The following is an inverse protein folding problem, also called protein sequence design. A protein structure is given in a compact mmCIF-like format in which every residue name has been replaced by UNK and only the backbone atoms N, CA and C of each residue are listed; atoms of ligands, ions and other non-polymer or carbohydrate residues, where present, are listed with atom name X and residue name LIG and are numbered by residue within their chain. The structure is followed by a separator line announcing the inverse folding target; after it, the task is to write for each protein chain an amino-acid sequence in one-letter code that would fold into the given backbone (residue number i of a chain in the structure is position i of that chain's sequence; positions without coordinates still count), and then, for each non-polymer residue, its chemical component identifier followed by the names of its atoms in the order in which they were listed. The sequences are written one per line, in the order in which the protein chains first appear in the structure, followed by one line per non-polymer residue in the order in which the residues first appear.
data_IF_070832377787
#
_entry.id   IF_070832377787
#
_cell.length_a   1.000
_cell.length_b   1.000
_cell.length_c   1.000
_cell.angle_alpha   90.00
_cell.angle_beta   90.00
_cell.angle_gamma   90.00
#
_symmetry.space_group_name_H-M   'P 1'
#
loop_
_entity.id
_entity.type
_entity.pdbx_description
1 polymer ?
#
# COMPACT_ATOMS: atom_id res chain seq x y z
N UNK A 1 12.02 -9.16 -20.84
CA UNK A 1 11.83 -9.58 -19.23
C UNK A 1 11.31 -8.85 -18.57
N UNK A 2 9.94 -9.00 -18.31
CA UNK A 2 9.13 -8.24 -17.59
C UNK A 2 9.70 -8.38 -16.14
N UNK A 3 10.57 -7.52 -16.12
CA UNK A 3 10.68 -6.56 -14.46
C UNK A 3 9.44 -6.65 -13.81
N UNK A 4 8.86 -7.52 -13.12
CA UNK A 4 7.51 -7.55 -12.00
C UNK A 4 8.92 -6.79 -10.66
N UNK A 5 8.59 -5.51 -10.78
CA UNK A 5 8.79 -5.57 -9.28
C UNK A 5 8.25 -5.75 -8.28
N UNK A 6 8.39 -6.41 -7.17
CA UNK A 6 8.38 -7.14 -6.39
C UNK A 6 7.75 -6.09 -5.23
N UNK A 7 6.91 -5.98 -4.78
CA UNK A 7 6.02 -4.73 -4.27
C UNK A 7 7.11 -4.60 -2.56
N UNK A 8 7.86 -3.71 -1.98
CA UNK A 8 8.61 -4.10 -1.19
C UNK A 8 7.56 -4.58 0.29
N UNK A 9 8.53 -5.15 0.80
CA UNK A 9 8.07 -5.91 2.28
C UNK A 9 8.69 -5.14 3.16
N UNK A 10 7.71 -4.84 4.30
CA UNK A 10 7.93 -4.31 5.71
C UNK A 10 7.43 -5.63 6.75
N UNK A 11 8.37 -5.19 7.90
CA UNK A 11 8.16 -5.84 9.21
C UNK A 11 7.95 -4.94 10.24
N UNK A 12 7.00 -5.44 10.81
CA UNK A 12 6.68 -4.78 12.21
C UNK A 12 6.50 -6.18 13.35
N UNK A 13 5.22 -6.77 13.40
CA UNK A 13 5.53 -7.89 14.01
C UNK A 13 5.16 -9.53 13.69
N UNK A 14 4.48 -8.73 11.94
CA UNK A 14 4.20 -9.30 10.89
C UNK A 14 4.95 -8.96 9.86
N UNK A 15 5.31 -10.06 8.92
CA UNK A 15 5.61 -9.44 7.39
C UNK A 15 4.51 -9.13 6.38
N UNK A 16 4.30 -7.53 5.84
CA UNK A 16 3.64 -7.31 4.87
C UNK A 16 4.22 -6.78 4.22
N UNK A 17 3.65 -6.61 2.46
CA UNK A 17 3.55 -5.95 1.77
C UNK A 17 3.59 -4.71 1.71
N UNK A 18 3.87 -3.60 1.64
CA UNK A 18 3.56 -2.07 1.36
C UNK A 18 3.37 -1.54 0.28
N UNK A 19 3.01 -0.43 -0.11
CA UNK A 19 2.92 0.58 -0.77
C UNK A 19 2.64 2.25 -0.87
N UNK A 20 3.55 2.99 -0.32
CA UNK A 20 2.86 4.43 -0.45
C UNK A 20 2.36 4.48 -1.41
N UNK A 21 1.23 5.54 -1.16
CA UNK A 21 0.19 5.89 -2.22
C UNK A 21 0.23 7.28 -2.33
N UNK A 22 0.62 7.86 -4.22
CA UNK A 22 0.66 9.08 -3.65
C UNK A 22 -0.28 10.06 -4.40
N UNK A 23 -1.55 8.98 -4.99
CA UNK A 23 -2.87 9.52 -5.19
C UNK A 23 -3.87 8.23 -4.99
N UNK A 24 -5.09 8.67 -4.74
CA UNK A 24 -5.98 8.07 -4.01
C UNK A 24 -7.18 8.29 -4.83
N UNK A 25 -8.16 7.93 -5.66
CA UNK A 25 -9.37 7.89 -6.27
C UNK A 25 -10.51 6.84 -6.01
N UNK A 26 -11.28 7.23 -4.96
CA UNK A 26 -12.27 6.47 -4.62
C UNK A 26 -13.33 6.69 -5.53
N UNK A 27 -13.83 5.56 -5.82
CA UNK A 27 -14.70 5.71 -6.60
C UNK A 27 -16.16 5.39 -6.19
N UNK A 28 -17.60 5.71 -6.86
CA UNK A 28 -18.85 5.20 -6.31
C UNK A 28 -18.91 3.95 -5.52
N UNK A 29 -18.58 2.84 -6.04
CA UNK A 29 -18.68 1.64 -5.54
C UNK A 29 -17.76 0.95 -4.66
N UNK A 30 -17.37 2.17 -3.83
CA UNK A 30 -16.07 2.42 -2.50
C UNK A 30 -15.03 1.38 -2.86
N UNK A 31 -14.75 1.23 -4.07
CA UNK A 31 -13.08 0.75 -4.54
C UNK A 31 -12.82 2.19 -4.70
N UNK A 32 -11.19 1.61 -4.41
CA UNK A 32 -9.61 3.26 -4.93
C UNK A 32 -9.39 2.58 -5.37
N UNK A 33 -9.28 3.51 -6.83
CA UNK A 33 -7.39 3.52 -7.42
C UNK A 33 -6.62 4.25 -7.04
N UNK A 34 -5.48 3.21 -6.55
CA UNK A 34 -4.18 3.56 -5.58
C UNK A 34 -3.29 3.43 -6.67
N UNK A 35 -2.56 4.82 -6.77
CA UNK A 35 -1.19 5.04 -7.82
C UNK A 35 -0.01 5.25 -6.44
N UNK A 36 0.77 4.45 -6.68
CA UNK A 36 1.95 3.97 -6.08
C UNK A 36 2.52 5.16 -6.30
N UNK A 37 3.30 5.61 -4.91
CA UNK A 37 4.39 6.65 -4.70
C UNK A 37 5.95 6.22 -5.58
N UNK A 38 6.05 5.07 -5.84
CA UNK A 38 7.43 4.21 -6.18
C UNK A 38 7.36 4.15 -7.26
N UNK A 39 8.34 4.54 -8.09
CA UNK A 39 8.41 4.77 -9.97
C UNK A 39 8.67 3.07 -9.73
N UNK A 40 7.38 2.75 -10.88
CA UNK A 40 7.74 1.05 -11.50
C UNK A 40 6.81 0.59 -11.17
N UNK A 41 5.63 1.27 -10.59
CA UNK A 41 4.20 0.36 -10.06
C UNK A 41 3.39 1.27 -10.65
N UNK A 42 2.33 0.29 -11.80
CA UNK A 42 1.20 1.33 -12.34
C UNK A 42 -0.36 1.16 -11.42
N UNK A 43 -0.66 2.04 -11.26
CA UNK A 43 -2.15 2.62 -10.92
C UNK A 43 -2.63 1.19 -11.33
N UNK A 44 -3.48 0.58 -9.72
CA UNK A 44 -4.28 0.07 -9.69
C UNK A 44 -5.75 0.07 -8.81
N UNK A 45 -6.71 -0.69 -9.27
CA UNK A 45 -7.50 -0.56 -8.42
C UNK A 45 -8.25 -1.85 -7.50
N UNK A 46 -8.57 -1.27 -6.34
CA UNK A 46 -8.48 -2.17 -4.78
C UNK A 46 -9.98 -3.01 -5.63
N UNK A 47 -10.76 -3.58 -4.51
CA UNK A 47 -12.12 -4.43 -4.20
C UNK A 47 -12.51 -3.53 -3.60
N UNK A 48 -14.09 -3.74 -4.64
CA UNK A 48 -15.37 -3.10 -3.84
C UNK A 48 -15.26 -2.88 -2.55
N UNK A 49 -15.56 -1.57 -1.30
CA UNK A 49 -15.83 -1.77 -0.46
C UNK A 49 -14.39 -1.32 0.72
N UNK A 50 -13.04 -2.00 -0.02
CA UNK A 50 -12.23 -1.34 0.31
C UNK A 50 -11.94 0.41 1.36
N UNK A 51 -12.49 0.85 0.25
CA UNK A 51 -12.62 2.12 0.76
C UNK A 51 -13.19 2.58 2.19
N UNK A 52 -14.56 1.41 2.72
CA UNK A 52 -15.05 1.78 3.64
C UNK A 52 -14.01 2.10 4.56
N UNK A 53 -12.98 1.28 4.57
CA UNK A 53 -11.78 1.34 5.97
C UNK A 53 -10.15 1.99 5.41
N UNK A 54 -10.59 2.93 4.53
CA UNK A 54 -9.65 3.71 3.82
C UNK A 54 -9.98 5.40 4.26
N UNK A 55 -9.16 6.37 5.41
CA UNK A 55 -9.17 7.03 6.31
C UNK A 55 -8.43 8.07 5.82
N UNK A 56 -8.22 8.17 4.06
CA UNK A 56 -6.89 8.40 3.49
C UNK A 56 -7.50 10.45 3.08
N UNK A 57 -6.79 10.66 3.53
CA UNK A 57 -6.93 12.23 3.27
C UNK A 57 -5.89 12.90 2.05
N UNK A 58 -6.17 13.88 1.32
CA UNK A 58 -5.14 14.96 0.76
C UNK A 58 -4.14 15.47 1.08
N UNK A 59 -3.57 15.40 2.66
CA UNK A 59 -2.31 15.92 3.27
C UNK A 59 -2.08 14.44 3.65
N UNK A 60 -2.43 13.48 4.06
CA UNK A 60 -1.99 11.89 4.01
C UNK A 60 -2.47 10.85 3.62
N UNK A 61 -2.19 10.62 2.13
CA UNK A 61 -2.51 9.85 1.35
C UNK A 61 -2.70 8.48 1.90
N UNK A 62 -1.65 7.63 2.66
CA UNK A 62 -1.39 6.50 3.66
C UNK A 62 -0.68 5.81 2.94
N UNK A 63 -0.87 4.78 3.10
CA UNK A 63 -0.08 3.28 2.67
C UNK A 63 -0.99 2.21 2.54
N UNK A 64 -0.76 1.32 1.60
CA UNK A 64 -1.41 0.40 0.77
C UNK A 64 -0.93 -0.87 1.60
N UNK A 65 -1.27 -1.57 2.61
CA UNK A 65 -0.57 -2.56 2.97
C UNK A 65 -1.71 -4.01 2.25
N UNK A 66 -0.58 -5.06 2.03
CA UNK A 66 -1.07 -6.33 1.69
C UNK A 66 -0.60 -7.26 2.77
N UNK A 67 -1.24 -7.97 3.20
CA UNK A 67 -0.68 -9.12 4.19
C UNK A 67 -0.40 -10.43 3.23
N UNK A 68 0.61 -11.61 3.85
CA UNK A 68 0.63 -13.02 3.31
C UNK A 68 -0.92 -13.79 2.61
N UNK A 69 -1.82 -13.39 3.39
CA UNK A 69 -3.08 -14.00 3.27
C UNK A 69 -3.92 -12.89 1.96
N UNK A 70 -3.76 -12.09 1.43
CA UNK A 70 -4.10 -11.20 0.34
C UNK A 70 -5.09 -10.75 0.44
N UNK A 71 -5.63 -10.15 1.89
CA UNK A 71 -6.06 -9.31 3.07
C UNK A 71 -5.59 -8.38 2.55
N UNK A 72 -6.12 -6.91 2.07
CA UNK A 72 -5.79 -5.93 1.71
C UNK A 72 -6.20 -5.06 2.69
N UNK A 73 -5.22 -3.65 3.60
CA UNK A 73 -6.01 -2.72 4.36
C UNK A 73 -5.35 -1.09 4.03
N UNK A 74 -5.74 -0.24 4.44
CA UNK A 74 -4.97 1.29 4.61
C UNK A 74 -4.33 1.42 6.16
N UNK A 75 -3.52 2.32 5.81
CA UNK A 75 -3.16 2.86 6.75
C UNK A 75 -2.13 4.07 7.19
N UNK A 76 -2.20 4.89 7.79
CA UNK A 76 -2.03 6.80 7.58
C UNK A 76 -0.27 6.08 7.45
N UNK A 77 0.45 7.18 6.81
CA UNK A 77 1.78 6.91 6.57
C UNK A 77 2.51 7.10 7.52
N UNK A 78 2.12 8.41 8.57
CA UNK A 78 3.08 8.01 9.99
C UNK A 78 2.96 7.33 10.74
N UNK A 79 1.95 6.50 10.80
CA UNK A 79 1.42 5.45 11.79
C UNK A 79 2.56 4.15 11.51
N UNK A 80 2.90 3.66 9.57
CA UNK A 80 3.26 2.87 9.13
C UNK A 80 4.50 3.15 9.50
N UNK A 81 4.81 4.17 9.33
CA UNK A 81 6.74 4.46 9.15
C UNK A 81 7.28 4.95 10.39
N UNK A 82 6.45 4.98 11.65
CA UNK A 82 6.62 4.41 12.74
C UNK A 82 7.13 3.25 13.14
N UNK A 83 5.83 2.65 12.90
CA UNK A 83 5.56 1.03 13.24
C UNK A 83 6.16 0.04 12.69
N UNK A 84 6.41 0.51 11.25
CA UNK A 84 7.22 -0.47 10.21
C UNK A 84 8.58 -0.01 9.53
N UNK A 85 9.26 -1.16 9.34
CA UNK A 85 10.33 -1.27 8.84
C UNK A 85 10.63 -2.10 7.56
N UNK A 86 11.36 -1.29 6.52
CA UNK A 86 11.38 -1.40 5.59
C UNK A 86 12.58 -3.18 5.19
N UNK A 87 11.76 -3.78 5.15
CA UNK A 87 12.58 -5.31 4.80
C UNK A 87 13.66 -5.24 3.02
N UNK A 88 14.41 -4.48 2.66
CA UNK A 88 14.99 -4.30 1.62
C UNK A 88 15.69 -5.53 1.66
N UNK A 89 15.61 -6.25 0.87
CA UNK A 89 16.09 -7.78 0.35
C UNK A 89 17.66 -7.17 -0.03
N UNK A 90 18.38 -7.06 0.91
CA UNK A 90 19.83 -6.45 0.87
C UNK A 90 20.29 -7.10 1.98
N UNK A 91 20.45 -8.36 2.05
CA UNK A 91 21.50 -9.30 2.50
C UNK A 91 21.40 -10.73 1.61
N UNK A 92 22.51 -10.60 0.53
CA UNK A 92 23.51 -11.74 -0.41
C UNK A 92 23.97 -11.09 -0.69
#
# INVERSE_FOLDING_TARGET
MSDQVEMPKYRSHKVVHALEIAGLEIHKDRSATIAPKERGYAPFRTNPGWADRCEATEEDPGVYVVYRDGFASWSPTKEFRDGYSLITGGDQ
#
